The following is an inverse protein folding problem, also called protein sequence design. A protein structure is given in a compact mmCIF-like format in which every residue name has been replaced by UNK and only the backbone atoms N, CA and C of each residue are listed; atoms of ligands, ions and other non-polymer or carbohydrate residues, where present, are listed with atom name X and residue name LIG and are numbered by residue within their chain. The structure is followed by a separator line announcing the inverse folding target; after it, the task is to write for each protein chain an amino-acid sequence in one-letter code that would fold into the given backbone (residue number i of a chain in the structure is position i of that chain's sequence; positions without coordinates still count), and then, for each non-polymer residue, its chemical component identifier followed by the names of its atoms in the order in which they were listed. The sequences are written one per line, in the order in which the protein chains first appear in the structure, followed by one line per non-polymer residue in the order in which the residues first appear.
data_IF_489887854846
#
_entry.id   IF_489887854846
#
_cell.length_a   1.000
_cell.length_b   1.000
_cell.length_c   1.000
_cell.angle_alpha   90.00
_cell.angle_beta   90.00
_cell.angle_gamma   90.00
#
_symmetry.space_group_name_H-M   'P 1'
#
loop_
_entity.id
_entity.type
_entity.pdbx_description
1 polymer ?
#
# COMPACT_ATOMS: atom_id res chain seq x y z
N UNK A 1 18.82 6.29 35.84
CA UNK A 1 18.18 6.65 34.54
C UNK A 1 18.15 7.63 33.94
N UNK A 2 18.74 7.84 33.03
CA UNK A 2 18.87 9.42 32.05
C UNK A 2 18.12 9.01 30.92
N UNK A 3 16.71 9.62 31.00
CA UNK A 3 16.13 9.46 29.49
C UNK A 3 16.95 10.91 28.75
N UNK A 4 17.40 10.60 27.78
CA UNK A 4 17.90 11.12 26.82
C UNK A 4 17.07 12.22 26.19
N UNK A 5 15.93 12.39 26.33
CA UNK A 5 14.70 13.22 26.25
C UNK A 5 14.09 13.61 28.29
N UNK A 6 14.77 14.85 28.86
CA UNK A 6 14.11 15.10 29.88
C UNK A 6 12.41 15.48 29.77
N UNK A 7 12.34 14.61 30.82
CA UNK A 7 11.07 14.78 31.14
C UNK A 7 9.98 16.70 30.60
N UNK A 8 10.92 16.71 31.59
CA UNK A 8 11.01 18.58 31.72
C UNK A 8 11.03 19.06 30.11
N UNK A 9 11.60 19.19 29.08
CA UNK A 9 11.58 19.28 28.16
C UNK A 9 10.35 18.82 26.86
N UNK A 10 10.09 17.64 27.28
CA UNK A 10 8.79 17.44 26.35
C UNK A 10 7.73 18.19 27.28
N UNK A 11 7.45 18.05 28.62
CA UNK A 11 6.43 19.09 29.32
C UNK A 11 6.46 20.67 28.56
N UNK A 12 7.34 21.06 28.39
CA UNK A 12 7.67 22.38 28.06
C UNK A 12 7.33 22.55 26.20
N UNK A 13 7.87 21.09 25.39
CA UNK A 13 7.09 21.59 24.67
C UNK A 13 5.86 21.30 24.27
N UNK A 14 5.26 20.41 24.96
CA UNK A 14 3.61 19.71 24.88
C UNK A 14 2.53 21.55 25.47
N UNK A 15 3.53 21.99 26.23
CA UNK A 15 2.56 23.03 27.17
C UNK A 15 2.66 24.33 26.86
N UNK A 16 3.67 24.56 25.61
CA UNK A 16 4.30 26.42 25.77
C UNK A 16 4.68 26.36 24.24
N UNK A 17 5.07 25.19 23.24
CA UNK A 17 5.23 25.56 21.91
C UNK A 17 4.09 24.91 21.03
N UNK A 18 2.98 26.03 20.90
CA UNK A 18 2.14 25.68 20.48
C UNK A 18 1.97 25.96 19.07
N UNK A 19 3.18 26.47 18.29
CA UNK A 19 3.37 26.92 17.18
C UNK A 19 4.28 25.64 16.72
N UNK A 20 4.43 24.90 16.96
CA UNK A 20 4.98 23.39 16.49
C UNK A 20 4.47 22.90 15.39
N UNK A 21 4.98 22.76 13.95
CA UNK A 21 4.27 22.05 12.96
C UNK A 21 4.81 20.49 12.87
N UNK A 22 6.42 20.75 13.28
CA UNK A 22 7.25 19.25 12.63
C UNK A 22 8.32 19.37 14.10
N UNK A 23 8.10 17.84 14.53
CA UNK A 23 8.69 17.22 15.90
C UNK A 23 9.70 15.94 15.26
N UNK A 24 10.79 16.09 15.16
CA UNK A 24 11.38 15.31 14.78
C UNK A 24 12.71 14.39 15.46
N UNK A 25 12.28 13.16 16.19
CA UNK A 25 13.27 12.43 16.99
C UNK A 25 13.59 11.36 16.67
N UNK A 26 15.50 11.07 16.26
CA UNK A 26 15.99 10.84 15.92
C UNK A 26 16.74 9.71 17.08
N UNK A 27 16.68 8.39 16.88
CA UNK A 27 17.07 7.88 18.47
C UNK A 27 18.08 6.79 17.30
N UNK A 28 19.35 6.69 18.57
CA UNK A 28 20.35 5.57 17.44
C UNK A 28 20.45 4.20 19.02
N UNK A 29 20.78 2.94 18.21
CA UNK A 29 20.87 2.09 19.15
C UNK A 29 21.97 2.22 19.55
N UNK A 30 22.23 1.57 20.47
CA UNK A 30 21.54 0.70 21.78
C UNK A 30 20.71 2.05 22.90
N UNK A 31 20.43 3.20 22.88
CA UNK A 31 20.04 4.36 23.47
C UNK A 31 18.41 4.55 23.72
N UNK A 32 17.92 2.80 23.45
CA UNK A 32 16.84 3.05 23.70
C UNK A 32 16.31 2.53 25.04
N UNK A 33 15.31 3.52 25.84
CA UNK A 33 15.15 3.65 27.08
C UNK A 33 13.42 3.49 26.94
N UNK A 34 13.65 2.90 28.67
CA UNK A 34 12.41 2.22 29.37
C UNK A 34 11.27 3.32 29.02
N UNK A 35 11.65 4.86 29.25
CA UNK A 35 10.09 6.21 28.82
C UNK A 35 9.94 6.69 27.54
N UNK A 36 10.84 5.88 26.49
CA UNK A 36 10.36 6.29 24.91
C UNK A 36 8.65 5.94 24.58
N UNK A 37 8.39 5.05 24.92
CA UNK A 37 6.96 5.04 24.97
C UNK A 37 5.98 6.26 25.40
N UNK A 38 6.38 6.33 26.86
CA UNK A 38 5.32 7.36 27.47
C UNK A 38 5.73 8.88 26.65
N UNK A 39 7.49 9.42 26.62
CA UNK A 39 7.35 10.32 25.48
C UNK A 39 6.74 10.48 24.25
N UNK A 40 7.09 9.43 23.79
CA UNK A 40 5.96 9.55 22.49
C UNK A 40 4.51 9.53 22.41
N UNK A 41 3.63 9.04 23.53
CA UNK A 41 2.70 9.28 23.73
C UNK A 41 2.09 10.42 24.32
N UNK A 42 3.01 11.36 24.78
CA UNK A 42 2.51 12.12 25.37
C UNK A 42 2.74 13.32 24.00
N UNK A 43 3.74 13.22 23.36
CA UNK A 43 3.89 14.25 21.95
C UNK A 43 2.80 14.02 21.12
N UNK A 44 2.69 12.38 20.86
CA UNK A 44 1.19 11.86 19.89
C UNK A 44 0.23 12.84 20.97
N UNK A 45 -0.18 12.94 21.81
CA UNK A 45 -1.11 13.46 22.61
C UNK A 45 -1.25 14.77 22.38
N UNK A 46 -0.20 15.36 22.14
CA UNK A 46 -0.02 16.93 22.23
C UNK A 46 -0.39 17.57 20.81
N UNK A 47 0.09 16.40 19.61
CA UNK A 47 0.02 16.28 17.74
C UNK A 47 -1.85 16.37 18.09
N UNK A 48 -2.64 15.49 18.41
CA UNK A 48 -4.01 15.28 18.81
C UNK A 48 -4.80 16.95 18.93
N UNK A 49 -3.77 17.32 19.83
CA UNK A 49 -4.74 18.32 20.01
C UNK A 49 -4.53 19.76 19.74
N UNK A 50 -3.69 19.71 19.14
CA UNK A 50 -3.30 21.06 17.57
C UNK A 50 -4.71 21.04 16.76
N UNK A 51 -5.15 22.34 17.04
CA UNK A 51 -5.65 23.27 16.36
C UNK A 51 -5.33 23.66 14.36
N UNK A 52 -3.74 23.80 14.56
CA UNK A 52 -2.80 24.58 12.88
C UNK A 52 -3.13 23.16 11.90
N UNK A 53 -3.17 23.80 10.75
CA UNK A 53 -3.68 22.63 9.70
C UNK A 53 -2.95 21.61 9.69
N UNK A 54 -1.67 21.59 9.74
CA UNK A 54 -0.73 20.74 9.54
C UNK A 54 0.37 20.61 11.11
N UNK A 55 0.44 19.21 11.23
CA UNK A 55 1.23 19.02 12.36
C UNK A 55 2.30 17.39 12.05
N UNK A 56 3.03 17.25 12.03
CA UNK A 56 4.18 16.30 11.66
C UNK A 56 4.97 15.76 13.16
N UNK A 57 4.61 14.51 13.93
CA UNK A 57 5.86 13.55 14.35
C UNK A 57 6.61 12.43 13.61
N UNK A 58 7.81 12.33 14.39
CA UNK A 58 8.88 11.60 12.98
C UNK A 58 9.54 11.18 14.15
N UNK A 59 9.36 9.70 14.12
CA UNK A 59 10.17 8.66 14.71
C UNK A 59 11.39 7.92 14.14
N UNK A 60 12.68 8.20 13.89
CA UNK A 60 13.73 7.45 13.43
C UNK A 60 14.90 6.65 14.32
N UNK A 61 14.61 5.52 14.32
CA UNK A 61 15.61 4.39 14.76
C UNK A 61 16.54 4.50 13.56
N UNK A 62 18.05 4.64 14.37
CA UNK A 62 19.37 4.28 13.39
C UNK A 62 19.38 3.04 13.88
N UNK A 63 19.42 1.89 13.67
CA UNK A 63 20.16 0.19 13.87
C UNK A 63 21.74 0.46 13.59
N UNK A 64 22.57 0.23 14.81
CA UNK A 64 23.56 -1.22 14.42
C UNK A 64 23.65 -2.31 14.55
N UNK A 65 24.11 -2.99 13.31
CA UNK A 65 24.01 -4.34 13.72
C UNK A 65 24.30 -5.11 15.59
N UNK A 66 23.77 -5.22 16.26
CA UNK A 66 24.46 -5.74 17.19
C UNK A 66 23.02 -5.98 18.09
N UNK A 67 23.62 -6.02 19.91
CA UNK A 67 22.31 -6.71 20.92
C UNK A 67 21.56 -5.30 21.14
N UNK A 68 20.63 -5.38 21.19
CA UNK A 68 19.12 -4.76 21.68
C UNK A 68 18.46 -4.79 19.98
N UNK A 69 18.66 -5.44 19.35
CA UNK A 69 17.79 -5.55 18.18
C UNK A 69 15.81 -5.38 18.26
N UNK A 70 15.86 -6.40 19.31
CA UNK A 70 14.49 -7.31 19.60
C UNK A 70 13.84 -5.94 20.71
N UNK A 71 14.01 -5.14 20.87
CA UNK A 71 14.51 -3.89 21.73
C UNK A 71 13.40 -2.52 21.00
N UNK A 72 14.38 -2.43 20.04
CA UNK A 72 14.10 -1.53 19.01
C UNK A 72 12.70 -1.92 18.59
N UNK A 73 12.53 -3.46 18.10
CA UNK A 73 11.79 -3.80 17.02
C UNK A 73 10.08 -3.76 17.70
N UNK A 74 10.30 -3.99 19.48
CA UNK A 74 8.95 -4.02 20.31
C UNK A 74 8.67 -2.58 20.75
N UNK A 75 9.72 -1.52 20.80
CA UNK A 75 9.10 -0.37 20.94
C UNK A 75 8.55 -0.05 19.43
N UNK A 76 8.96 -0.45 18.30
CA UNK A 76 8.04 0.21 17.42
C UNK A 76 6.59 -0.25 17.46
N UNK A 77 6.78 -1.62 17.49
CA UNK A 77 5.39 -1.85 17.60
C UNK A 77 4.47 -1.37 19.01
N UNK A 78 5.23 -1.21 20.14
CA UNK A 78 4.11 -0.13 20.61
C UNK A 78 4.20 1.03 20.18
N UNK A 79 4.66 1.89 19.81
CA UNK A 79 4.60 2.90 18.67
C UNK A 79 3.06 2.95 18.11
N UNK A 80 3.37 1.82 17.00
CA UNK A 80 2.38 1.12 15.76
C UNK A 80 1.03 1.13 16.35
N UNK A 81 1.28 0.37 17.27
CA UNK A 81 -0.09 0.03 18.70
C UNK A 81 -0.48 1.08 18.80
N UNK A 82 0.62 2.42 19.54
CA UNK A 82 -0.48 3.26 19.49
C UNK A 82 -0.87 4.54 18.72
N UNK A 83 0.06 4.48 17.98
CA UNK A 83 -0.81 5.18 15.99
C UNK A 83 -2.04 4.84 15.50
N UNK A 84 -2.04 3.45 15.46
CA UNK A 84 -3.52 2.87 14.90
C UNK A 84 -4.56 2.80 16.15
N UNK A 85 -4.16 3.19 17.32
CA UNK A 85 -5.70 3.40 18.05
C UNK A 85 -6.69 4.41 17.45
N UNK A 86 -7.81 4.44 17.85
CA UNK A 86 -8.67 5.00 17.31
C UNK A 86 -8.70 6.55 18.11
N UNK A 87 -8.90 7.55 17.38
CA UNK A 87 -8.37 8.93 17.54
C UNK A 87 -9.17 10.01 16.65
N UNK A 88 -9.90 10.76 17.66
CA UNK A 88 -10.56 11.84 16.74
C UNK A 88 -9.32 12.98 16.32
N UNK A 89 -9.12 13.35 15.26
CA UNK A 89 -8.25 15.00 15.01
C UNK A 89 -8.79 16.16 14.29
N UNK A 90 -8.69 17.27 14.37
CA UNK A 90 -9.11 18.19 14.64
C UNK A 90 -8.76 19.06 13.05
N UNK A 91 -7.10 18.00 12.62
CA UNK A 91 -6.41 18.94 11.33
C UNK A 91 -5.80 17.86 11.08
N UNK A 92 -5.25 17.88 9.55
CA UNK A 92 -4.44 16.99 8.91
C UNK A 92 -2.96 16.78 9.61
N UNK A 93 -2.81 15.65 10.75
CA UNK A 93 -1.59 15.15 10.96
C UNK A 93 -1.08 14.31 10.05
N UNK A 94 0.66 14.08 10.53
CA UNK A 94 1.91 13.51 9.77
C UNK A 94 2.18 12.56 11.00
N UNK A 95 1.81 11.21 11.07
CA UNK A 95 2.59 10.27 12.47
C UNK A 95 3.95 9.53 10.99
N UNK A 96 4.84 9.30 11.47
CA UNK A 96 6.23 8.66 10.09
C UNK A 96 7.15 8.08 11.44
N UNK A 97 6.79 6.56 11.45
CA UNK A 97 7.83 5.77 12.30
C UNK A 97 9.17 5.46 11.12
N UNK A 98 10.28 5.68 11.20
CA UNK A 98 11.20 5.04 10.19
C UNK A 98 12.26 4.02 11.12
N UNK A 99 12.21 2.89 10.44
CA UNK A 99 13.86 2.25 10.82
C UNK A 99 14.63 2.19 9.85
N UNK A 100 15.79 2.31 10.50
CA UNK A 100 17.27 2.69 9.07
C UNK A 100 18.17 1.48 9.73
N UNK A 101 18.23 0.47 8.87
CA UNK A 101 19.58 -0.84 9.12
C UNK A 101 20.66 -0.16 8.58
N UNK A 102 19.94 0.39 7.10
CA UNK A 102 21.60 0.77 6.24
C UNK A 102 21.10 1.69 5.86
N UNK A 103 21.73 2.26 4.85
CA UNK A 103 21.80 3.75 3.87
C UNK A 103 20.65 2.78 2.41
N UNK A 104 20.49 1.94 2.68
CA UNK A 104 20.18 1.51 0.98
C UNK A 104 18.67 0.72 1.97
N UNK A 105 18.81 0.51 3.24
CA UNK A 105 17.23 -0.61 4.15
C UNK A 105 16.38 0.28 5.13
N UNK A 106 15.41 1.15 4.95
CA UNK A 106 14.56 1.38 5.43
C UNK A 106 13.11 1.40 5.35
N UNK A 107 12.97 0.95 6.48
CA UNK A 107 11.24 0.44 6.45
C UNK A 107 10.75 1.58 6.78
N UNK A 108 9.19 2.35 6.58
CA UNK A 108 9.15 3.60 6.59
C UNK A 108 7.56 3.35 6.98
N UNK A 109 7.03 3.51 8.04
CA UNK A 109 5.36 3.83 8.33
C UNK A 109 5.30 5.04 8.14
N UNK A 110 4.26 5.81 7.55
CA UNK A 110 3.85 6.86 7.23
C UNK A 110 2.67 7.02 7.37
N UNK A 111 1.86 7.60 8.61
CA UNK A 111 0.39 7.07 8.85
C UNK A 111 -0.05 8.72 8.88
N UNK A 112 -1.21 8.92 8.01
CA UNK A 112 -1.60 10.09 7.71
C UNK A 112 -3.41 10.31 8.06
N UNK A 113 -3.46 10.70 8.72
CA UNK A 113 -5.06 11.55 9.86
C UNK A 113 -5.29 12.80 9.61
N UNK A 114 -6.55 12.68 8.60
CA UNK A 114 -7.20 13.56 8.15
C UNK A 114 -8.91 13.70 8.74
N UNK A 115 -9.47 15.06 9.27
CA UNK A 115 -11.09 14.95 9.52
C UNK A 115 -11.35 15.14 8.18
N UNK A 116 -12.27 13.96 8.22
CA UNK A 116 -13.66 13.83 6.93
C UNK A 116 -14.76 13.97 7.92
N UNK A 117 -15.49 15.31 7.58
CA UNK A 117 -17.13 15.52 8.32
C UNK A 117 -16.96 14.96 9.82
N UNK A 118 -17.51 13.67 9.52
CA UNK A 118 -17.95 13.11 11.08
C UNK A 118 -17.09 12.31 11.76
N UNK A 119 -15.98 12.09 11.08
CA UNK A 119 -15.09 10.99 11.08
C UNK A 119 -13.48 11.18 11.02
N UNK A 120 -12.52 11.04 11.05
CA UNK A 120 -10.94 10.84 11.01
C UNK A 120 -10.67 9.61 9.94
N UNK A 121 -10.07 10.39 8.82
CA UNK A 121 -10.07 9.21 8.10
C UNK A 121 -8.49 8.85 8.42
N UNK A 122 -8.03 7.24 7.92
CA UNK A 122 -6.64 7.14 8.35
C UNK A 122 -6.35 6.23 7.23
N UNK A 123 -4.82 6.98 6.77
CA UNK A 123 -3.91 6.54 5.52
C UNK A 123 -2.41 5.71 6.05
N UNK A 124 -2.44 5.16 5.68
CA UNK A 124 -1.51 4.31 6.20
C UNK A 124 -0.51 3.98 4.89
N UNK A 125 0.91 4.43 4.77
CA UNK A 125 1.90 4.41 3.66
C UNK A 125 3.19 3.24 4.24
N UNK A 126 3.21 2.10 3.65
CA UNK A 126 4.30 1.22 4.32
C UNK A 126 5.28 1.26 2.95
N UNK A 127 6.24 1.74 3.34
CA UNK A 127 7.83 0.78 2.32
C UNK A 127 8.68 -0.14 3.05
N UNK A 128 8.56 -1.02 2.99
CA UNK A 128 9.19 -2.29 3.60
C UNK A 128 10.71 -2.61 2.30
N UNK A 129 11.58 -2.86 3.14
CA UNK A 129 12.82 -3.45 2.68
C UNK A 129 12.82 -5.02 2.79
N UNK A 130 13.19 -5.56 2.14
CA UNK A 130 13.09 -7.22 2.70
C UNK A 130 14.47 -7.54 2.13
N UNK A 131 15.90 -6.63 1.98
CA UNK A 131 16.49 -7.24 1.52
C UNK A 131 17.56 -8.12 2.51
N UNK A 132 17.19 -7.77 3.60
CA UNK A 132 18.32 -7.75 4.68
C UNK A 132 17.47 -9.16 5.85
N UNK A 133 18.12 -9.97 6.23
CA UNK A 133 17.95 -11.07 7.36
C UNK A 133 17.49 -10.26 8.27
N UNK A 134 18.04 -9.09 8.69
CA UNK A 134 17.73 -8.16 9.98
C UNK A 134 16.79 -7.60 9.56
N UNK A 135 16.02 -7.19 8.70
CA UNK A 135 14.82 -6.60 8.70
C UNK A 135 13.59 -7.53 8.99
N UNK A 136 13.19 -7.19 10.37
CA UNK A 136 11.99 -7.88 11.41
C UNK A 136 10.46 -7.42 11.34
N UNK A 137 10.59 -7.26 9.65
CA UNK A 137 9.14 -6.74 9.16
C UNK A 137 8.00 -7.50 9.88
N UNK A 138 8.20 -8.75 9.54
CA UNK A 138 7.31 -9.58 10.42
C UNK A 138 7.00 -9.43 11.93
N UNK A 139 7.45 -8.90 12.49
CA UNK A 139 7.46 -8.25 13.59
C UNK A 139 6.44 -7.08 14.02
N UNK A 140 6.57 -6.18 12.80
CA UNK A 140 6.01 -4.92 12.76
C UNK A 140 4.23 -5.31 12.37
N UNK A 141 3.90 -6.19 11.69
CA UNK A 141 2.65 -7.08 11.31
C UNK A 141 2.02 -7.82 12.32
N UNK A 142 2.81 -7.90 13.46
CA UNK A 142 2.08 -8.38 14.73
C UNK A 142 0.99 -7.46 15.45
N UNK A 143 1.37 -5.95 15.05
CA UNK A 143 0.74 -4.91 15.57
C UNK A 143 -0.67 -4.98 14.78
N UNK A 144 -1.78 -4.52 15.98
CA UNK A 144 -3.14 -4.17 15.62
C UNK A 144 -3.79 -3.03 14.76
N UNK A 145 -3.72 -3.14 13.46
CA UNK A 145 -4.02 -1.92 12.69
C UNK A 145 -5.77 -1.59 12.30
N UNK A 146 -6.14 -1.53 13.57
CA UNK A 146 -7.61 -2.07 13.31
C UNK A 146 -8.41 -0.17 12.99
N UNK A 147 -7.85 0.69 12.86
CA UNK A 147 -8.79 1.74 12.29
C UNK A 147 -7.99 2.65 11.11
N UNK A 148 -7.36 1.35 10.54
CA UNK A 148 -7.15 2.24 8.70
C UNK A 148 -7.92 2.07 7.51
N UNK A 149 -8.34 3.46 6.97
CA UNK A 149 -9.40 3.23 6.07
C UNK A 149 -8.20 3.16 4.65
N UNK A 150 -7.48 3.19 4.62
CA UNK A 150 -6.33 2.99 3.36
C UNK A 150 -5.05 2.90 3.68
N UNK A 151 -4.58 1.70 2.59
CA UNK A 151 -3.20 1.22 2.77
C UNK A 151 -2.52 0.84 1.60
N UNK A 152 -1.30 1.49 1.76
CA UNK A 152 -0.45 1.79 0.27
C UNK A 152 0.79 0.75 0.72
N UNK A 153 1.46 -0.65 0.40
CA UNK A 153 2.27 -1.15 0.46
C UNK A 153 3.08 -1.50 -0.36
N UNK A 154 4.40 -0.89 -0.39
CA UNK A 154 5.29 -0.71 -1.51
C UNK A 154 6.70 -1.23 -0.97
N UNK A 155 6.88 -2.67 -1.36
CA UNK A 155 7.75 -3.85 -1.10
C UNK A 155 9.03 -3.73 -2.11
N UNK A 156 10.37 -3.52 -1.87
CA UNK A 156 11.46 -3.50 -2.58
C UNK A 156 12.10 -4.86 -2.69
N UNK A 157 10.94 -5.96 -3.79
CA UNK A 157 11.39 -7.08 -3.64
C UNK A 157 10.58 -8.03 -5.04
N UNK A 158 11.77 -7.59 -6.18
CA UNK A 158 10.94 -8.21 -7.52
C UNK A 158 10.64 -9.42 -7.90
N UNK A 159 11.63 -10.77 -7.07
CA UNK A 159 11.50 -12.01 -7.33
C UNK A 159 10.89 -12.88 -6.78
N UNK A 160 10.50 -11.94 -5.36
CA UNK A 160 9.93 -12.95 -4.41
C UNK A 160 8.65 -12.76 -4.13
N UNK A 161 7.47 -13.86 -3.36
CA UNK A 161 6.38 -13.58 -3.12
C UNK A 161 6.41 -12.81 -2.04
N UNK A 162 5.07 -11.71 -2.11
CA UNK A 162 4.48 -11.24 -0.69
C UNK A 162 4.62 -12.05 0.23
N UNK A 163 5.05 -11.66 1.24
CA UNK A 163 5.53 -12.31 2.52
C UNK A 163 3.84 -12.52 3.16
N UNK A 164 3.76 -13.74 3.63
CA UNK A 164 2.29 -14.22 4.16
C UNK A 164 1.33 -13.39 5.57
N UNK A 165 2.96 -12.30 6.11
CA UNK A 165 2.62 -11.69 7.35
C UNK A 165 2.14 -10.46 6.98
N UNK A 166 2.33 -9.82 5.47
CA UNK A 166 1.65 -8.51 5.41
C UNK A 166 0.17 -8.97 5.09
N UNK A 167 -0.36 -10.04 4.61
CA UNK A 167 -1.94 -10.37 4.52
C UNK A 167 -2.63 -11.20 5.62
N UNK A 168 -1.67 -10.86 6.56
CA UNK A 168 -2.22 -10.99 8.30
C UNK A 168 -2.32 -9.60 8.54
N UNK A 169 -1.30 -9.17 8.53
CA UNK A 169 -1.95 -7.65 8.67
C UNK A 169 -2.61 -6.89 8.03
N UNK A 170 -2.95 -7.11 6.58
CA UNK A 170 -4.49 -6.61 6.15
C UNK A 170 -5.45 -7.25 6.62
N UNK A 171 -5.42 -8.11 6.94
CA UNK A 171 -6.78 -9.26 7.03
C UNK A 171 -7.19 -8.55 8.74
N UNK A 172 -6.14 -7.87 9.61
CA UNK A 172 -6.31 -7.04 10.65
C UNK A 172 -7.00 -5.43 10.70
N UNK A 173 -7.15 -5.24 9.19
CA UNK A 173 -7.54 -3.77 9.00
C UNK A 173 -8.92 -3.68 8.92
N UNK A 174 -9.67 -3.98 9.92
CA UNK A 174 -11.15 -4.27 9.71
C UNK A 174 -11.86 -3.04 8.76
N UNK A 175 -11.59 -1.95 8.76
CA UNK A 175 -12.09 -0.40 8.10
C UNK A 175 -11.41 -0.40 6.78
N UNK A 176 -10.49 -1.22 6.48
CA UNK A 176 -10.07 -1.05 4.73
C UNK A 176 -10.61 -1.05 3.78
N UNK A 177 -10.93 -0.10 3.24
CA UNK A 177 -11.68 0.44 2.01
C UNK A 177 -10.82 0.58 0.94
N UNK A 178 -9.37 0.90 0.89
CA UNK A 178 -8.38 1.00 -0.01
C UNK A 178 -7.39 0.39 -0.04
N UNK A 179 -7.10 -0.14 -0.89
CA UNK A 179 -5.69 -1.23 -0.62
C UNK A 179 -4.74 -0.46 -2.08
N UNK A 180 -3.37 -0.73 -2.19
CA UNK A 180 -2.69 -0.13 -2.74
C UNK A 180 -1.08 -1.66 -2.71
N UNK A 181 -1.11 -1.97 -3.49
CA UNK A 181 -0.10 -2.94 -3.95
C UNK A 181 1.28 -2.26 -4.60
N UNK A 182 2.42 -2.56 -4.31
CA UNK A 182 3.39 -1.45 -5.29
C UNK A 182 4.95 -2.76 -5.48
N UNK A 183 5.40 -2.70 -6.38
CA UNK A 183 6.86 -3.02 -7.05
C UNK A 183 7.22 -4.75 -6.27
N UNK A 184 6.22 -5.98 -6.31
CA UNK A 184 6.03 -6.72 -5.89
C UNK A 184 5.42 -8.38 -7.06
N UNK A 185 5.91 -9.44 -6.88
CA UNK A 185 4.99 -10.68 -7.65
C UNK A 185 3.62 -10.67 -7.03
N UNK A 186 2.49 -11.03 -7.14
CA UNK A 186 1.27 -10.90 -6.40
C UNK A 186 0.98 -12.46 -6.88
N UNK A 187 0.72 -13.70 -6.06
CA UNK A 187 0.27 -14.39 -6.12
C UNK A 187 -1.16 -15.44 -5.70
N UNK A 188 -1.21 -14.75 -4.24
CA UNK A 188 -2.46 -15.31 -3.62
C UNK A 188 -2.60 -14.27 -2.18
N UNK A 189 -3.98 -13.76 -2.07
CA UNK A 189 -4.39 -13.66 -0.22
C UNK A 189 -4.40 -15.00 0.47
N UNK A 190 -3.92 -15.84 0.38
CA UNK A 190 -3.33 -16.53 1.20
C UNK A 190 -4.80 -17.42 2.23
N UNK A 191 -5.80 -17.49 1.06
CA UNK A 191 -7.26 -17.68 1.48
C UNK A 191 -8.10 -16.35 2.44
N UNK A 192 -7.31 -15.38 2.82
CA UNK A 192 -8.31 -14.31 3.51
C UNK A 192 -9.54 -13.73 2.62
N UNK A 193 -10.15 -13.23 3.12
CA UNK A 193 -11.51 -12.42 2.93
C UNK A 193 -11.98 -11.19 3.42
N UNK A 194 -11.25 -9.98 2.43
CA UNK A 194 -11.52 -8.48 2.79
C UNK A 194 -12.86 -8.15 2.43
N UNK A 195 -13.95 -7.92 2.80
CA UNK A 195 -14.96 -8.00 2.76
C UNK A 195 -15.24 -6.02 2.55
N UNK A 196 -14.21 -5.57 3.51
CA UNK A 196 -14.49 -4.31 3.47
C UNK A 196 -13.71 -3.68 2.38
N UNK A 197 -13.03 -3.78 1.66
CA UNK A 197 -12.19 -3.43 0.31
C UNK A 197 -13.12 -3.25 -0.65
N UNK A 198 -13.23 -2.01 -1.68
CA UNK A 198 -14.23 -1.60 -2.74
C UNK A 198 -13.04 -1.37 -3.61
N UNK A 199 -12.04 -0.61 -3.14
CA UNK A 199 -10.92 -0.19 -3.94
C UNK A 199 -8.70 -1.32 -4.16
N UNK A 200 -8.82 -1.47 -4.85
CA UNK A 200 -7.94 -2.54 -5.04
C UNK A 200 -7.18 -1.77 -6.30
N UNK A 201 -5.68 -1.17 -5.92
CA UNK A 201 -4.51 -0.81 -6.81
C UNK A 201 -3.53 -1.68 -7.08
N UNK A 202 -3.23 -2.08 -8.40
CA UNK A 202 -1.87 -2.82 -8.32
C UNK A 202 -0.64 -1.62 -9.02
N UNK A 203 0.30 -1.81 -8.34
CA UNK A 203 1.62 -0.80 -9.36
C UNK A 203 2.81 -1.48 -9.19
N UNK A 204 3.60 -1.54 -10.56
CA UNK A 204 4.42 -1.70 -10.85
C UNK A 204 4.82 -3.50 -10.27
N UNK A 205 3.77 -4.30 -10.49
CA UNK A 205 4.00 -5.57 -9.63
C UNK A 205 4.12 -6.85 -11.40
N UNK A 206 4.19 -7.99 -10.52
CA UNK A 206 4.14 -8.91 -11.33
C UNK A 206 2.55 -10.02 -10.87
N UNK A 207 1.69 -9.99 -10.89
CA UNK A 207 0.50 -10.73 -11.11
C UNK A 207 0.04 -12.29 -11.25
N UNK A 208 -0.24 -13.17 -10.84
CA UNK A 208 -0.70 -14.14 -11.29
C UNK A 208 -1.94 -14.18 -11.94
N UNK A 209 -2.03 -14.96 -12.91
CA UNK A 209 -3.68 -15.62 -13.58
C UNK A 209 -4.44 -15.83 -12.55
N UNK A 210 -3.63 -17.10 -10.83
CA UNK A 210 -4.80 -17.17 -10.62
C UNK A 210 -5.12 -16.62 -9.14
N UNK A 211 -4.18 -15.24 -8.66
CA UNK A 211 -4.64 -14.31 -8.16
C UNK A 211 -5.69 -13.45 -8.48
N UNK A 212 -6.06 -13.08 -10.08
CA UNK A 212 -7.61 -12.45 -10.17
C UNK A 212 -8.24 -13.43 -9.98
N UNK A 213 -8.43 -14.35 -10.01
CA UNK A 213 -9.25 -16.03 -10.41
C UNK A 213 -9.77 -15.67 -9.62
N UNK A 214 -8.86 -15.73 -7.99
CA UNK A 214 -9.81 -15.99 -6.70
C UNK A 214 -9.63 -14.16 -6.08
N UNK A 215 -10.09 -13.27 -6.68
CA UNK A 215 -10.37 -11.91 -6.13
C UNK A 215 -11.82 -11.63 -6.10
N UNK A 216 -12.87 -12.54 -6.69
CA UNK A 216 -14.28 -12.95 -6.27
C UNK A 216 -14.75 -13.29 -4.83
N UNK A 217 -13.28 -14.47 -4.21
CA UNK A 217 -13.99 -15.01 -3.15
C UNK A 217 -13.04 -13.98 -2.34
N UNK A 218 -11.78 -13.44 -2.54
CA UNK A 218 -10.74 -12.59 -1.46
C UNK A 218 -11.46 -11.18 -1.20
N UNK A 219 -12.07 -10.54 -2.01
CA UNK A 219 -12.15 -9.22 -2.16
C UNK A 219 -13.97 -8.95 -2.95
N UNK A 220 -14.80 -10.07 -1.74
CA UNK A 220 -16.28 -9.91 -2.11
C UNK A 220 -17.08 -8.79 -3.01
N UNK A 221 -16.29 -7.79 -2.45
CA UNK A 221 -17.31 -6.05 -2.38
C UNK A 221 -16.57 -5.29 -3.37
N UNK A 222 -15.30 -6.06 -3.63
CA UNK A 222 -14.36 -4.62 -4.99
C UNK A 222 -15.44 -4.40 -5.78
N UNK A 223 -15.01 -3.18 -5.66
CA UNK A 223 -15.84 -1.84 -6.98
C UNK A 223 -14.62 -1.59 -7.88
N UNK A 224 -13.60 -1.42 -7.43
CA UNK A 224 -12.66 -0.10 -8.07
C UNK A 224 -11.61 -1.08 -8.64
N UNK A 225 -10.28 -1.09 -9.96
CA UNK A 225 -9.24 -1.65 -10.03
C UNK A 225 -8.65 -0.50 -10.74
N UNK A 226 -7.63 -0.42 -9.50
CA UNK A 226 -6.92 0.00 -10.64
C UNK A 226 -5.42 -0.86 -11.28
N UNK A 227 -4.65 -0.59 -12.15
CA UNK A 227 -3.79 -1.74 -12.75
C UNK A 227 -2.87 -0.66 -13.60
N UNK A 228 -1.71 -0.66 -13.68
CA UNK A 228 -0.24 0.78 -13.39
C UNK A 228 0.48 -0.47 -13.85
N UNK A 229 1.23 -0.50 -14.94
CA UNK A 229 2.56 -1.11 -15.72
C UNK A 229 2.47 -2.35 -14.67
N UNK A 230 1.93 -3.06 -14.90
CA UNK A 230 1.59 -4.68 -14.38
C UNK A 230 1.99 -5.84 -15.43
N UNK A 231 2.62 -6.78 -15.01
CA UNK A 231 3.26 -7.79 -15.99
C UNK A 231 2.13 -9.28 -15.04
N UNK A 232 1.47 -9.95 -16.15
CA UNK A 232 0.52 -11.06 -15.72
C UNK A 232 1.62 -12.50 -15.94
N UNK A 233 2.15 -13.03 -14.20
CA UNK A 233 2.86 -13.96 -14.34
C UNK A 233 1.69 -15.32 -14.42
N UNK A 234 2.46 -16.02 -15.63
CA UNK A 234 1.95 -17.81 -15.33
C UNK A 234 2.85 -18.28 -14.40
N UNK A 235 2.17 -19.29 -13.28
CA UNK A 235 2.51 -20.44 -12.84
C UNK A 235 3.20 -21.66 -13.54
N UNK A 236 3.06 -21.93 -14.44
CA UNK A 236 3.22 -22.99 -15.13
C UNK A 236 3.73 -23.17 -16.63
N UNK A 237 4.11 -21.38 -17.48
CA UNK A 237 4.51 -21.39 -18.64
C UNK A 237 4.88 -20.22 -19.01
N UNK A 238 6.14 -20.08 -19.55
CA UNK A 238 6.90 -19.13 -20.44
C UNK A 238 6.07 -17.88 -21.67
N UNK A 239 4.79 -18.41 -21.80
CA UNK A 239 3.86 -17.97 -22.16
C UNK A 239 3.68 -16.33 -21.76
N UNK A 240 3.85 -15.43 -22.86
CA UNK A 240 4.15 -14.10 -22.78
C UNK A 240 3.05 -13.06 -23.01
N UNK A 241 1.65 -14.01 -23.50
CA UNK A 241 0.09 -12.87 -23.40
C UNK A 241 -0.42 -13.37 -22.05
N UNK A 242 -0.83 -11.81 -21.58
CA UNK A 242 -1.61 -11.49 -20.49
C UNK A 242 -3.12 -12.24 -20.00
N UNK A 243 -3.68 -12.96 -19.55
CA UNK A 243 -4.99 -13.17 -19.12
C UNK A 243 -5.27 -13.02 -17.90
N UNK A 244 -6.36 -12.03 -17.38
CA UNK A 244 -6.67 -11.21 -16.47
C UNK A 244 -8.21 -11.62 -16.35
N UNK A 245 -8.57 -13.03 -15.70
CA UNK A 245 -9.44 -13.47 -15.59
C UNK A 245 -10.22 -13.30 -13.96
N UNK A 246 -11.34 -12.64 -13.80
CA UNK A 246 -11.91 -12.32 -13.10
C UNK A 246 -13.41 -12.59 -12.67
N UNK A 247 -13.83 -13.67 -12.00
CA UNK A 247 -15.18 -14.50 -12.94
C UNK A 247 -16.25 -13.95 -12.16
N UNK A 248 -17.28 -13.56 -12.33
CA UNK A 248 -18.44 -13.08 -11.76
C UNK A 248 -17.90 -11.75 -10.84
N UNK A 249 -16.92 -11.03 -11.28
CA UNK A 249 -16.88 -9.76 -10.47
C UNK A 249 -17.78 -8.75 -11.63
N UNK A 250 -17.99 -7.85 -10.85
CA UNK A 250 -18.86 -6.42 -11.39
C UNK A 250 -18.21 -5.22 -10.75
N UNK A 251 -17.16 -4.73 -11.93
CA UNK A 251 -16.75 -3.62 -11.73
C UNK A 251 -17.56 -2.04 -12.21
N UNK A 252 -17.39 -1.39 -10.99
CA UNK A 252 -17.74 0.47 -11.07
C UNK A 252 -16.89 1.15 -11.68
N UNK A 253 -15.91 0.48 -11.80
CA UNK A 253 -14.39 1.42 -12.18
C UNK A 253 -13.35 0.30 -12.71
N UNK A 254 -12.88 0.07 -13.78
CA UNK A 254 -11.79 -0.80 -14.33
C UNK A 254 -10.75 0.58 -14.87
N UNK A 255 -9.67 0.79 -14.36
CA UNK A 255 -8.70 1.58 -14.63
C UNK A 255 -7.04 0.87 -15.07
N UNK A 256 -6.52 1.33 -16.27
CA UNK A 256 -5.63 0.81 -16.77
C UNK A 256 -4.36 1.52 -17.54
N UNK A 257 -2.75 1.61 -17.15
CA UNK A 257 -2.06 2.18 -17.58
C UNK A 257 -1.08 1.44 -17.74
N UNK A 258 -0.70 0.95 -18.84
CA UNK A 258 0.47 0.15 -18.83
C UNK A 258 1.83 0.97 -19.43
N UNK A 259 2.07 2.16 -19.00
CA UNK A 259 3.20 3.21 -18.93
C UNK A 259 3.72 2.92 -20.47
N UNK A 260 2.69 2.67 -21.84
CA UNK A 260 3.10 2.23 -23.07
C UNK A 260 4.09 2.86 -24.09
N UNK A 261 4.98 1.73 -23.49
CA UNK A 261 6.52 2.32 -24.75
C UNK A 261 6.32 1.60 -26.15
N UNK A 262 5.55 1.00 -26.11
CA UNK A 262 5.09 0.03 -27.36
C UNK A 262 3.38 0.06 -27.50
N UNK A 263 3.07 -0.38 -28.47
CA UNK A 263 1.37 -0.68 -29.07
C UNK A 263 1.15 -2.33 -28.25
N UNK A 264 -0.40 -1.84 -27.55
CA UNK A 264 -0.44 -3.02 -26.91
C UNK A 264 -2.19 -3.07 -27.44
N UNK A 265 -2.33 -4.60 -27.30
CA UNK A 265 -4.11 -5.02 -27.74
C UNK A 265 -4.81 -5.21 -26.65
N UNK A 266 -5.54 -4.96 -26.08
CA UNK A 266 -6.36 -4.94 -25.14
C UNK A 266 -7.78 -5.36 -25.33
N UNK A 267 -8.23 -6.96 -24.98
CA UNK A 267 -9.60 -7.14 -25.41
C UNK A 267 -10.23 -7.49 -24.07
N UNK A 268 -11.81 -7.09 -24.18
CA UNK A 268 -12.63 -6.60 -22.80
C UNK A 268 -13.97 -7.85 -23.03
N UNK A 269 -13.45 -9.32 -22.24
CA UNK A 269 -14.65 -9.66 -22.51
C UNK A 269 -15.76 -9.52 -21.72
N UNK A 270 -16.47 -9.66 -21.46
CA UNK A 270 -18.24 -9.35 -20.14
C UNK A 270 -19.39 -9.71 -20.95
N UNK A 271 -20.49 -10.08 -19.89
CA UNK A 271 -21.48 -10.74 -20.22
C UNK A 271 -22.24 -10.06 -21.53
N UNK A 272 -21.86 -8.96 -21.63
CA UNK A 272 -22.54 -7.84 -22.73
C UNK A 272 -22.06 -8.04 -23.98
N UNK A 273 -20.72 -8.55 -24.14
CA UNK A 273 -20.32 -9.36 -25.64
C UNK A 273 -18.34 -8.78 -25.37
N UNK A 274 -18.25 -8.59 -26.49
CA UNK A 274 -16.34 -8.07 -26.20
C UNK A 274 -16.22 -7.10 -27.22
N UNK A 275 -15.24 -5.89 -26.64
CA UNK A 275 -14.66 -4.97 -26.93
C UNK A 275 -13.22 -4.93 -27.31
N UNK A 276 -12.73 -4.05 -28.32
CA UNK A 276 -11.34 -4.67 -28.33
C UNK A 276 -10.58 -2.98 -28.16
N UNK A 277 -9.10 -2.95 -27.85
CA UNK A 277 -8.71 -1.69 -27.71
C UNK A 277 -7.31 -1.46 -28.22
N UNK A 278 -6.77 -0.60 -28.93
CA UNK A 278 -5.44 -0.54 -29.55
C UNK A 278 -4.90 0.67 -28.46
N UNK A 279 -4.13 0.34 -27.70
CA UNK A 279 -3.13 1.68 -26.66
C UNK A 279 -2.05 1.90 -27.59
N UNK A 280 -1.48 3.08 -27.92
CA UNK A 280 -0.35 3.51 -28.47
C UNK A 280 0.29 4.80 -27.36
N UNK A 281 1.51 4.83 -27.94
CA UNK A 281 2.52 5.50 -26.92
C UNK A 281 2.09 7.28 -27.24
N UNK A 282 1.92 7.99 -26.14
CA UNK A 282 1.62 9.35 -26.20
C UNK A 282 -0.04 9.88 -27.14
N UNK A 283 -1.22 8.48 -27.17
CA UNK A 283 -1.84 8.45 -27.87
C UNK A 283 -3.42 8.30 -26.72
N UNK A 284 -3.98 8.58 -27.33
CA UNK A 284 -5.32 7.69 -26.74
C UNK A 284 -5.76 6.45 -27.53
N UNK A 285 -5.94 6.35 -26.57
CA UNK A 285 -6.49 4.62 -26.82
C UNK A 285 -8.00 4.92 -27.67
N UNK A 286 -7.82 3.89 -28.33
CA UNK A 286 -8.99 3.51 -29.82
C UNK A 286 -9.71 2.80 -29.36
N UNK A 287 -10.97 2.16 -30.02
CA UNK A 287 -11.49 1.57 -29.68
C UNK A 287 -11.69 1.15 -31.25
N UNK A 288 -11.66 -0.52 -31.29
CA UNK A 288 -11.28 -1.15 -32.31
C UNK A 288 -13.04 -2.45 -32.73
N UNK A 289 -12.92 -2.64 -34.26
CA UNK A 289 -13.63 -3.45 -34.38
C UNK A 289 -12.97 -5.11 -34.66
N UNK A 290 -14.20 -5.87 -34.75
CA UNK A 290 -13.32 -7.58 -34.42
C UNK A 290 -12.45 -7.71 -35.27
N UNK A 291 -13.10 -7.12 -36.77
CA UNK A 291 -11.62 -7.60 -38.20
C UNK A 291 -10.45 -6.75 -37.16
N UNK A 292 -10.42 -5.60 -37.13
CA UNK A 292 -9.15 -4.53 -36.71
C UNK A 292 -8.24 -5.61 -35.66
N UNK A 293 -8.72 -5.81 -34.74
CA UNK A 293 -8.35 -6.26 -33.59
C UNK A 293 -7.55 -7.76 -34.26
N UNK A 294 -8.32 -8.88 -34.91
CA UNK A 294 -7.90 -9.92 -35.65
C UNK A 294 -7.06 -8.93 -36.76
N UNK A 295 -6.18 -8.55 -36.92
CA UNK A 295 -5.48 -7.99 -38.26
C UNK A 295 -4.19 -7.90 -37.57
N UNK A 296 -4.36 -6.96 -36.10
CA UNK A 296 -3.45 -6.51 -35.24
C UNK A 296 -3.12 -7.52 -33.95
N UNK A 297 -3.88 -8.65 -34.15
CA UNK A 297 -3.15 -9.92 -33.17
C UNK A 297 -1.95 -10.16 -33.54
N UNK A 298 -1.97 -10.83 -35.09
CA UNK A 298 -0.69 -11.17 -35.53
C UNK A 298 0.37 -10.41 -35.46
N UNK A 299 0.03 -9.07 -35.35
CA UNK A 299 0.86 -8.06 -35.34
C UNK A 299 1.75 -7.37 -34.38
N UNK A 300 1.24 -7.31 -33.00
CA UNK A 300 1.18 -7.20 -32.13
C UNK A 300 2.04 -8.38 -30.74
N UNK A 301 2.53 -8.42 -30.47
CA UNK A 301 3.51 -9.32 -29.75
C UNK A 301 2.70 -9.91 -28.73
N UNK A 302 2.70 -11.11 -28.32
CA UNK A 302 1.59 -11.48 -27.08
C UNK A 302 2.31 -11.19 -25.73
N UNK A 303 3.05 -10.89 -25.69
CA UNK A 303 3.96 -10.08 -24.61
C UNK A 303 2.87 -8.63 -23.92
N UNK A 304 2.43 -8.15 -25.10
CA UNK A 304 1.73 -6.95 -25.28
C UNK A 304 0.00 -7.03 -25.52
N UNK A 305 -0.33 -8.02 -25.52
CA UNK A 305 -1.59 -8.50 -25.43
C UNK A 305 -2.26 -8.61 -24.30
N UNK A 306 -3.23 -7.82 -23.93
CA UNK A 306 -4.36 -8.58 -22.40
C UNK A 306 -5.39 -9.05 -22.84
N UNK A 307 -5.85 -10.08 -22.05
CA UNK A 307 -7.12 -10.45 -22.46
C UNK A 307 -8.06 -10.20 -20.86
N UNK A 308 -8.98 -9.67 -20.63
CA UNK A 308 -9.67 -9.33 -19.71
C UNK A 308 -10.70 -9.94 -19.96
N UNK A 309 -11.36 -10.84 -18.69
CA UNK A 309 -12.34 -11.72 -18.61
C UNK A 309 -13.08 -11.33 -17.21
N UNK A 310 -14.05 -10.38 -17.20
CA UNK A 310 -14.94 -9.96 -16.11
C UNK A 310 -16.50 -10.53 -16.48
N UNK A 311 -17.16 -10.23 -15.52
CA UNK A 311 -18.99 -10.27 -15.47
C UNK A 311 -19.81 -8.85 -16.40
N UNK A 312 -18.70 -7.92 -15.29
CA UNK A 312 -19.25 -6.41 -16.38
C UNK A 312 -18.51 -5.20 -15.78
N UNK A 313 -18.25 -4.45 -16.12
CA UNK A 313 -17.07 -2.83 -16.00
C UNK A 313 -17.93 -1.81 -16.67
N UNK A 314 -18.55 -0.93 -15.48
CA UNK A 314 -19.26 0.43 -15.78
C UNK A 314 -18.86 1.24 -16.62
N UNK A 315 -17.51 1.35 -16.00
CA UNK A 315 -16.56 2.54 -16.09
C UNK A 315 -14.85 1.95 -16.71
N UNK A 316 -14.93 1.86 -17.83
CA UNK A 316 -13.23 1.52 -18.15
C UNK A 316 -12.33 2.49 -19.06
N UNK A 317 -11.09 2.66 -18.23
CA UNK A 317 -10.56 3.46 -18.72
C UNK A 317 -9.33 3.25 -18.94
N UNK A 318 -8.60 3.75 -20.04
CA UNK A 318 -7.22 3.30 -20.53
C UNK A 318 -6.16 4.39 -20.58
N UNK A 319 -4.74 4.16 -20.52
CA UNK A 319 -3.46 5.83 -19.82
C UNK A 319 -4.47 6.54 -19.13
N UNK A 320 -5.07 6.16 -17.75
CA UNK A 320 -5.40 6.86 -16.82
C UNK A 320 -4.11 6.96 -16.33
N UNK A 321 -3.72 8.90 -16.24
CA UNK A 321 -2.69 9.30 -15.32
C UNK A 321 -2.76 9.49 -14.05
N UNK A 322 -4.35 9.56 -13.67
CA UNK A 322 -4.81 10.11 -12.53
C UNK A 322 -5.37 8.60 -11.62
N UNK A 323 -4.95 7.41 -11.11
CA UNK A 323 -5.01 6.47 -10.49
C UNK A 323 -3.99 7.14 -9.47
#
# INVERSE_FOLDING_TARGET
QNSYIPRAMVNYITARCVNLYSIILTLRSPDVHDGLIETYNQLLGFLFRQTKPTCSLRLEFNRNTGVGAQEVDDMICECLNSTFRPRSTKVHNSLSIIERASSFNRTTFTTTLEKQDNRTQCEVKMHVSYFDKDCRSDQYMKSSPVYVDTLSIDCIYRDSRFPEDIFLFIAKCHRLQKLTLCNNNLYSFHGYVYKTIRSLHIYDAGVSVGFFQRLPNSCPNLKKMCLTNMNVLHEESDEAGGTIEMPGITLQELSMDMGAKEKWLIDVTTYKGCSYFLVEPDKRPDELTLTEADMLNDEIPLKNQYHIQCHDILQFELNNYNC
#
